data_IF_736095091962
#
_entry.id   IF_736095091962
#
_cell.length_a   1.000
_cell.length_b   1.000
_cell.length_c   1.000
_cell.angle_alpha   90.00
_cell.angle_beta   90.00
_cell.angle_gamma   90.00
#
_symmetry.space_group_name_H-M   'P 1'
#
loop_
_entity.id
_entity.type
_entity.pdbx_description
1 polymer ?
#
# COMPACT_ATOMS: atom_id res chain seq x y z
N UNK A 1 19.49 32.64 27.80
CA UNK A 1 18.81 31.68 26.79
C UNK A 1 20.11 30.70 26.69
N UNK A 2 20.09 29.37 27.05
CA UNK A 2 20.81 27.98 26.90
C UNK A 2 21.18 27.51 25.21
N UNK A 3 22.18 27.69 25.00
CA UNK A 3 22.50 27.13 23.24
C UNK A 3 21.55 26.13 23.24
N UNK A 4 21.57 25.61 21.67
CA UNK A 4 21.19 24.32 21.25
C UNK A 4 22.01 23.00 21.85
N UNK A 5 23.38 23.21 21.59
CA UNK A 5 24.11 22.37 21.96
C UNK A 5 24.32 22.11 23.72
N UNK A 6 23.72 23.35 24.26
CA UNK A 6 23.79 22.67 25.56
C UNK A 6 22.41 22.46 25.77
N UNK A 7 21.33 22.46 25.46
CA UNK A 7 20.02 21.98 25.91
C UNK A 7 20.24 20.54 24.82
N UNK A 8 20.79 20.60 24.05
CA UNK A 8 20.83 19.09 23.78
C UNK A 8 22.15 18.06 24.24
N UNK A 9 23.48 18.52 25.14
CA UNK A 9 23.73 17.44 26.25
C UNK A 9 22.87 17.38 27.38
N UNK A 10 21.98 18.28 27.66
CA UNK A 10 20.98 18.21 29.09
C UNK A 10 19.56 17.06 28.83
N UNK A 11 19.05 17.27 27.53
CA UNK A 11 18.78 15.88 26.94
C UNK A 11 18.96 14.69 27.03
N UNK A 12 20.03 14.67 26.80
CA UNK A 12 20.92 13.32 26.91
C UNK A 12 21.22 12.96 28.07
N UNK A 13 21.67 13.79 28.90
CA UNK A 13 22.81 13.59 30.06
C UNK A 13 22.38 13.66 31.23
N UNK A 14 21.20 14.75 31.65
CA UNK A 14 20.69 15.17 32.86
C UNK A 14 20.15 14.07 33.49
N UNK A 15 20.69 13.95 34.80
CA UNK A 15 19.83 12.62 35.95
C UNK A 15 18.41 12.53 35.59
N UNK A 16 17.87 13.90 36.33
CA UNK A 16 16.91 13.83 36.52
C UNK A 16 15.52 13.78 34.97
N UNK A 17 14.69 12.83 34.85
CA UNK A 17 13.69 12.79 33.83
C UNK A 17 13.24 14.66 33.41
N UNK A 18 13.21 15.08 34.67
CA UNK A 18 12.53 16.57 34.46
C UNK A 18 13.24 17.69 34.26
N UNK A 19 14.22 17.25 34.62
CA UNK A 19 15.46 18.38 33.46
C UNK A 19 15.65 17.62 32.09
N UNK A 20 15.33 16.52 31.57
CA UNK A 20 15.66 16.17 30.01
C UNK A 20 14.06 16.66 29.66
N UNK A 21 13.08 16.23 29.97
CA UNK A 21 11.68 17.02 29.73
C UNK A 21 11.80 18.77 29.08
N UNK A 22 12.33 19.33 30.51
CA UNK A 22 12.40 20.56 30.57
C UNK A 22 13.27 21.04 28.74
N UNK A 23 14.48 20.57 28.84
CA UNK A 23 15.75 20.48 27.81
C UNK A 23 14.89 19.82 26.37
N UNK A 24 14.16 19.24 25.98
CA UNK A 24 13.22 18.98 24.98
C UNK A 24 12.12 19.36 24.74
N UNK A 25 11.83 20.33 25.54
CA UNK A 25 10.42 21.59 25.44
C UNK A 25 11.15 22.99 24.53
N UNK A 26 12.35 22.79 25.33
CA UNK A 26 13.16 23.98 25.09
C UNK A 26 14.09 24.05 23.79
N UNK A 27 14.35 23.12 23.22
CA UNK A 27 14.81 22.48 21.90
C UNK A 27 13.52 22.71 20.69
N UNK A 28 12.58 22.17 21.74
CA UNK A 28 11.57 22.27 20.13
C UNK A 28 10.97 23.45 20.04
N UNK A 29 11.00 24.73 20.73
CA UNK A 29 10.74 25.91 20.81
C UNK A 29 12.26 26.65 19.70
N UNK A 30 12.96 25.86 19.91
CA UNK A 30 14.36 26.67 18.83
C UNK A 30 14.17 26.28 17.20
N UNK A 31 14.10 27.46 16.07
CA UNK A 31 13.49 27.05 14.90
C UNK A 31 15.24 26.58 14.34
N UNK A 32 15.93 25.40 14.54
CA UNK A 32 17.22 25.02 14.28
C UNK A 32 16.55 23.48 13.60
N UNK A 33 17.47 23.32 12.93
CA UNK A 33 17.03 21.99 11.53
C UNK A 33 17.34 20.97 12.74
N UNK A 34 18.46 20.92 13.60
CA UNK A 34 19.44 20.29 14.42
C UNK A 34 18.52 19.51 15.77
N UNK A 35 17.26 19.92 16.38
CA UNK A 35 16.51 19.99 17.15
C UNK A 35 15.90 18.10 16.88
N UNK A 36 15.44 18.11 15.82
CA UNK A 36 14.29 17.12 15.24
C UNK A 36 15.79 15.66 15.26
N UNK A 37 16.75 15.43 15.30
CA UNK A 37 17.61 14.54 15.86
C UNK A 37 18.01 14.13 16.71
N UNK A 38 17.63 15.67 17.49
CA UNK A 38 18.06 15.31 19.19
C UNK A 38 17.20 14.59 19.52
N UNK A 39 15.67 15.10 19.14
CA UNK A 39 15.15 14.57 19.96
C UNK A 39 14.08 12.96 19.11
N UNK A 40 14.90 12.40 18.41
CA UNK A 40 14.28 11.44 17.69
C UNK A 40 15.31 10.47 18.60
N UNK A 41 16.08 11.03 19.18
CA UNK A 41 17.09 9.93 20.20
C UNK A 41 16.83 9.73 21.47
N UNK A 42 15.85 10.86 21.71
CA UNK A 42 15.18 11.19 22.96
C UNK A 42 13.73 9.94 22.92
N UNK A 43 13.28 9.39 21.94
CA UNK A 43 12.62 8.07 21.68
C UNK A 43 13.43 7.02 22.48
N UNK A 44 14.26 6.70 22.77
CA UNK A 44 15.66 5.76 22.81
C UNK A 44 15.61 6.10 24.89
N UNK A 45 15.13 7.37 25.61
CA UNK A 45 15.05 7.84 26.86
C UNK A 45 14.48 6.31 27.44
N UNK A 46 15.41 6.26 28.79
CA UNK A 46 14.76 5.10 29.90
C UNK A 46 13.36 5.48 30.17
N UNK A 47 13.10 6.94 30.49
CA UNK A 47 11.91 7.58 30.79
C UNK A 47 10.57 7.63 30.74
N UNK A 48 9.47 6.78 29.89
CA UNK A 48 8.55 6.76 29.73
C UNK A 48 7.76 8.10 29.28
N UNK A 49 7.95 9.50 30.23
CA UNK A 49 7.43 10.03 30.03
C UNK A 49 8.77 11.26 29.19
N UNK A 50 9.69 11.04 28.98
CA UNK A 50 10.38 11.97 28.17
C UNK A 50 10.43 11.13 26.68
N UNK A 51 9.95 9.72 26.30
CA UNK A 51 9.67 9.09 25.43
C UNK A 51 8.73 9.61 24.74
N UNK A 52 7.42 9.70 25.38
CA UNK A 52 6.18 10.08 25.00
C UNK A 52 6.13 11.38 24.65
N UNK A 53 6.74 12.45 25.25
CA UNK A 53 7.26 14.11 25.03
C UNK A 53 7.46 14.13 23.70
N UNK A 54 8.82 13.48 23.82
CA UNK A 54 9.57 13.85 22.34
C UNK A 54 8.90 13.03 21.05
N UNK A 55 8.21 12.05 20.79
CA UNK A 55 6.98 11.61 20.46
C UNK A 55 6.04 12.82 19.96
N UNK A 56 5.51 13.95 21.17
CA UNK A 56 4.75 14.44 20.52
C UNK A 56 5.16 15.84 19.81
N UNK A 57 6.56 15.97 20.64
CA UNK A 57 7.23 17.20 20.10
C UNK A 57 7.95 17.01 18.05
N UNK A 58 7.91 15.62 17.94
CA UNK A 58 8.41 15.32 16.37
C UNK A 58 7.51 15.48 15.91
N UNK A 59 5.80 15.12 16.21
CA UNK A 59 4.30 14.96 15.40
C UNK A 59 4.46 16.76 15.48
N UNK A 60 4.59 17.48 16.48
CA UNK A 60 4.23 18.65 16.29
C UNK A 60 4.83 19.49 15.23
N UNK A 61 6.65 19.23 14.87
CA UNK A 61 7.66 19.98 13.83
C UNK A 61 7.68 19.01 12.86
N UNK A 62 7.22 17.73 12.33
CA UNK A 62 6.45 17.45 11.45
C UNK A 62 5.61 18.23 10.49
N UNK A 63 4.45 18.76 11.13
CA UNK A 63 3.78 19.97 10.38
C UNK A 63 3.88 20.92 10.48
N UNK A 64 5.23 21.74 10.90
CA UNK A 64 5.67 22.61 10.70
C UNK A 64 6.93 22.89 9.87
N UNK A 65 7.05 22.18 8.96
CA UNK A 65 8.59 21.24 7.82
C UNK A 65 8.23 22.03 6.17
N UNK A 66 8.59 23.20 5.96
CA UNK A 66 8.88 23.95 4.65
C UNK A 66 9.74 23.42 3.80
N UNK A 67 10.99 23.27 4.51
CA UNK A 67 12.61 22.83 4.00
C UNK A 67 12.70 20.91 3.36
N UNK A 68 12.12 19.84 3.79
CA UNK A 68 12.21 18.65 3.71
C UNK A 68 13.54 18.02 4.63
N UNK A 69 13.01 18.29 5.86
CA UNK A 69 14.07 17.98 6.75
C UNK A 69 13.03 16.57 7.46
N UNK A 70 12.00 16.19 7.02
CA UNK A 70 11.29 15.28 7.65
C UNK A 70 12.08 13.78 6.79
N UNK A 71 12.44 13.96 5.38
CA UNK A 71 13.54 12.73 5.63
C UNK A 71 14.84 12.19 6.13
N UNK A 72 15.61 13.24 6.59
CA UNK A 72 16.58 12.82 7.40
C UNK A 72 15.84 12.56 9.12
N UNK A 73 15.01 12.87 9.19
CA UNK A 73 14.18 13.01 10.50
C UNK A 73 13.87 11.26 10.61
N UNK A 74 13.17 11.07 9.14
CA UNK A 74 12.64 9.29 9.12
C UNK A 74 13.79 8.64 9.27
N UNK A 75 15.02 8.77 8.39
CA UNK A 75 16.30 8.17 8.47
C UNK A 75 16.69 8.11 9.88
N UNK A 76 16.61 9.23 10.58
CA UNK A 76 17.77 9.20 12.11
C UNK A 76 16.73 7.84 12.98
N UNK A 77 15.16 8.23 13.16
CA UNK A 77 14.21 7.69 13.58
C UNK A 77 14.51 6.17 12.99
N UNK A 78 14.11 5.74 12.31
CA UNK A 78 14.35 4.09 11.87
C UNK A 78 15.74 3.77 12.46
N UNK A 79 16.92 4.43 12.39
CA UNK A 79 18.33 3.82 12.83
C UNK A 79 18.31 3.80 14.24
N UNK A 80 17.31 4.77 15.27
CA UNK A 80 17.58 4.54 16.33
C UNK A 80 16.21 3.63 16.61
N UNK A 81 15.66 3.09 15.95
CA UNK A 81 14.39 2.21 16.14
C UNK A 81 14.97 0.96 16.40
N UNK A 82 16.21 0.56 15.04
CA UNK A 82 17.03 -0.51 15.21
C UNK A 82 17.77 -0.65 15.99
N UNK A 83 18.72 0.54 16.59
CA UNK A 83 19.60 0.13 17.53
C UNK A 83 18.83 -0.17 18.85
N UNK A 84 17.35 0.72 19.30
CA UNK A 84 16.62 -0.18 20.35
C UNK A 84 16.54 -1.60 20.08
N UNK A 85 15.68 -1.90 19.05
CA UNK A 85 15.48 -3.16 18.85
C UNK A 85 16.55 -4.39 19.30
N UNK A 86 17.76 -3.79 18.78
CA UNK A 86 19.09 -4.81 18.90
C UNK A 86 19.74 -4.97 20.33
N UNK A 87 19.32 -4.02 21.01
CA UNK A 87 19.51 -3.91 22.34
C UNK A 87 18.63 -4.29 23.43
N UNK A 88 16.94 -4.19 22.98
CA UNK A 88 16.48 -5.46 23.53
C UNK A 88 16.68 -6.57 23.61
N UNK A 89 17.07 -7.16 21.87
CA UNK A 89 17.33 -8.51 22.09
C UNK A 89 18.86 -8.39 23.28
N UNK A 90 20.04 -7.70 22.90
CA UNK A 90 21.09 -8.31 23.53
C UNK A 90 20.50 -8.01 24.83
N UNK A 91 19.36 -7.47 25.95
CA UNK A 91 19.60 -7.99 27.25
C UNK A 91 18.30 -8.97 27.34
N UNK A 92 18.11 -9.53 26.14
CA UNK A 92 17.07 -10.95 26.30
C UNK A 92 18.02 -12.08 26.64
N UNK A 93 19.57 -11.53 26.53
CA UNK A 93 20.40 -12.76 25.80
C UNK A 93 20.18 -13.86 24.89
N UNK A 94 19.33 -12.87 23.74
CA UNK A 94 18.74 -13.62 22.45
C UNK A 94 19.96 -13.11 21.78
N UNK A 95 21.50 -13.87 21.27
CA UNK A 95 22.03 -14.11 20.43
C UNK A 95 21.29 -13.52 18.69
N UNK A 96 22.00 -12.08 18.32
CA UNK A 96 21.31 -12.17 17.43
C UNK A 96 20.54 -12.85 16.05
N UNK A 97 19.31 -13.24 16.21
CA UNK A 97 18.69 -14.21 15.19
C UNK A 97 18.54 -12.90 14.28
N UNK A 98 19.42 -13.42 13.46
CA UNK A 98 18.67 -12.90 11.91
C UNK A 98 17.35 -13.20 11.72
N UNK A 99 16.21 -12.31 11.80
CA UNK A 99 14.79 -12.27 11.74
C UNK A 99 14.92 -13.89 11.06
N UNK A 100 14.24 -14.81 11.05
CA UNK A 100 14.06 -15.85 10.72
C UNK A 100 13.30 -14.67 9.21
N UNK A 101 14.22 -14.88 8.06
CA UNK A 101 13.16 -14.82 6.52
C UNK A 101 12.32 -15.41 6.79
N UNK A 102 11.21 -15.43 6.52
CA UNK A 102 9.90 -15.76 6.40
C UNK A 102 10.55 -17.55 5.30
N UNK A 103 10.41 -18.20 5.55
CA UNK A 103 11.42 -19.13 5.26
C UNK A 103 11.04 -19.37 3.24
N UNK A 104 12.00 -18.65 2.47
CA UNK A 104 11.87 -18.47 1.36
C UNK A 104 11.61 -19.50 0.70
N UNK A 105 10.43 -20.13 0.60
CA UNK A 105 10.00 -21.23 -0.13
C UNK A 105 9.41 -20.85 -1.52
N UNK A 106 9.65 -19.94 -2.11
CA UNK A 106 9.79 -19.37 -3.52
C UNK A 106 10.97 -18.75 -3.72
N UNK A 107 12.02 -19.48 -4.86
CA UNK A 107 12.84 -19.04 -5.18
C UNK A 107 12.60 -17.35 -5.83
N UNK A 108 14.00 -16.70 -5.94
CA UNK A 108 13.55 -15.31 -6.58
C UNK A 108 12.69 -15.87 -7.83
N UNK A 109 11.61 -15.00 -8.39
CA UNK A 109 11.24 -15.72 -9.47
C UNK A 109 11.58 -15.05 -10.28
N UNK A 110 12.57 -15.50 -11.51
CA UNK A 110 13.20 -15.54 -12.55
C UNK A 110 12.72 -13.95 -13.17
N UNK A 111 13.36 -13.27 -13.64
CA UNK A 111 12.97 -12.54 -14.12
C UNK A 111 12.37 -12.67 -15.54
N UNK A 112 11.11 -11.94 -16.27
CA UNK A 112 10.04 -12.78 -17.26
C UNK A 112 10.40 -12.14 -18.27
N UNK A 113 10.96 -12.80 -19.06
CA UNK A 113 10.95 -12.02 -20.74
C UNK A 113 9.75 -11.98 -21.46
N UNK A 114 9.75 -11.13 -22.51
CA UNK A 114 9.01 -11.55 -23.04
C UNK A 114 9.16 -12.44 -24.58
N UNK A 115 8.37 -13.12 -24.92
CA UNK A 115 8.33 -14.46 -26.16
C UNK A 115 9.42 -14.10 -26.43
N UNK A 116 10.25 -15.36 -26.83
CA UNK A 116 11.43 -14.87 -28.01
C UNK A 116 10.66 -14.79 -29.05
N UNK A 117 11.14 -13.25 -29.86
CA UNK A 117 10.65 -13.50 -31.75
C UNK A 117 9.14 -12.43 -31.31
N UNK A 118 9.34 -12.22 -30.02
CA UNK A 118 7.91 -10.88 -29.88
C UNK A 118 8.75 -9.44 -29.87
N UNK A 119 7.74 -8.76 -30.63
CA UNK A 119 8.12 -7.53 -30.95
C UNK A 119 6.89 -6.39 -30.64
N UNK A 120 5.92 -6.79 -30.06
CA UNK A 120 5.11 -6.31 -29.59
C UNK A 120 5.03 -5.17 -28.57
N UNK A 121 4.19 -4.27 -28.41
CA UNK A 121 4.10 -3.84 -27.29
C UNK A 121 4.04 -4.68 -25.52
N UNK A 122 4.69 -4.39 -24.79
CA UNK A 122 5.19 -5.05 -23.16
C UNK A 122 4.22 -3.75 -22.05
N UNK A 123 3.75 -4.48 -21.13
CA UNK A 123 3.80 -4.32 -19.61
C UNK A 123 5.13 -4.56 -18.85
N UNK A 124 5.64 -3.52 -18.40
CA UNK A 124 6.86 -3.66 -17.50
C UNK A 124 5.81 -3.81 -15.87
N UNK A 125 5.88 -5.05 -15.16
CA UNK A 125 5.38 -5.29 -13.89
C UNK A 125 6.15 -5.97 -12.69
N UNK A 126 5.84 -5.62 -12.18
CA UNK A 126 6.89 -6.22 -10.33
C UNK A 126 6.58 -7.61 -10.08
N UNK A 127 7.07 -8.31 -9.60
CA UNK A 127 7.13 -9.76 -9.34
C UNK A 127 7.10 -9.96 -7.89
N UNK A 128 6.77 -9.38 -7.46
CA UNK A 128 7.14 -9.82 -5.73
C UNK A 128 6.51 -8.27 -5.08
N UNK A 129 6.16 -7.84 -3.54
CA UNK A 129 5.54 -7.40 -2.73
C UNK A 129 6.53 -6.25 -2.17
N UNK A 130 7.68 -6.46 -2.62
CA UNK A 130 8.96 -6.06 -1.92
C UNK A 130 8.78 -3.98 -2.13
N UNK A 131 9.42 -3.36 -0.97
CA UNK A 131 9.44 -1.61 -1.45
C UNK A 131 10.51 -1.68 -1.91
N UNK A 132 9.61 -0.88 -2.69
CA UNK A 132 10.18 -0.29 -4.04
C UNK A 132 11.29 1.22 -3.66
N UNK A 133 12.75 0.90 -4.23
CA UNK A 133 13.09 2.73 -4.49
C UNK A 133 12.32 2.99 -5.48
N UNK A 134 11.53 4.49 -5.25
CA UNK A 134 10.20 4.55 -6.56
C UNK A 134 11.32 5.95 -6.88
N UNK A 135 12.61 6.11 -6.75
CA UNK A 135 13.34 6.74 -7.23
C UNK A 135 14.19 6.26 -8.16
N UNK A 136 14.89 5.69 -7.86
CA UNK A 136 15.78 4.14 -8.59
C UNK A 136 14.78 3.65 -9.73
N UNK A 137 13.78 3.12 -9.61
CA UNK A 137 12.77 2.95 -10.26
C UNK A 137 12.48 4.11 -11.76
N UNK A 138 12.02 5.15 -11.13
CA UNK A 138 11.93 6.41 -11.99
C UNK A 138 12.82 6.52 -12.73
N UNK A 139 14.26 6.50 -12.88
CA UNK A 139 15.31 6.94 -13.20
C UNK A 139 15.58 6.23 -14.42
N UNK A 140 14.98 4.48 -14.00
CA UNK A 140 15.39 3.47 -14.93
C UNK A 140 14.03 3.30 -16.26
N UNK A 141 13.51 3.41 -15.88
CA UNK A 141 12.07 3.73 -16.43
C UNK A 141 11.59 4.58 -17.16
N UNK A 142 11.68 5.95 -16.93
CA UNK A 142 11.67 6.99 -17.32
C UNK A 142 12.32 7.58 -18.85
N UNK A 143 13.24 7.15 -18.88
CA UNK A 143 13.63 7.39 -20.40
C UNK A 143 13.07 6.48 -21.66
N UNK A 144 12.84 4.83 -21.05
CA UNK A 144 12.81 4.33 -22.12
C UNK A 144 11.02 4.61 -22.11
N UNK A 145 10.21 5.49 -21.65
CA UNK A 145 8.70 5.40 -22.03
C UNK A 145 8.48 7.15 -22.45
N UNK A 146 9.38 8.21 -22.30
CA UNK A 146 9.89 9.56 -22.66
C UNK A 146 8.84 10.10 -22.20
N UNK A 147 8.72 9.67 -20.48
CA UNK A 147 7.84 10.36 -19.48
C UNK A 147 9.63 11.31 -18.31
N UNK A 148 8.82 12.30 -17.97
CA UNK A 148 10.00 12.57 -16.63
C UNK A 148 9.49 11.54 -15.71
N UNK A 149 10.67 11.91 -14.44
CA UNK A 149 10.52 10.65 -13.35
C UNK A 149 9.77 11.07 -12.29
N UNK A 150 8.84 12.23 -11.90
CA UNK A 150 7.78 12.37 -11.32
C UNK A 150 6.94 12.18 -11.32
N UNK A 151 6.57 12.23 -13.01
CA UNK A 151 5.05 11.09 -13.53
C UNK A 151 5.25 9.56 -13.18
N UNK A 152 6.47 9.19 -14.12
CA UNK A 152 6.69 7.35 -13.81
C UNK A 152 6.84 7.18 -11.86
N UNK A 153 7.24 8.13 -11.03
CA UNK A 153 7.09 7.78 -9.76
C UNK A 153 5.45 7.58 -9.28
N UNK A 154 5.03 8.37 -9.62
CA UNK A 154 3.42 8.63 -9.64
C UNK A 154 2.39 7.59 -10.30
N UNK A 155 2.74 7.37 -11.20
CA UNK A 155 2.35 6.13 -11.88
C UNK A 155 2.62 4.79 -11.01
N UNK A 156 3.58 4.67 -10.76
CA UNK A 156 4.38 3.44 -10.17
C UNK A 156 3.47 3.37 -8.81
N UNK A 157 3.31 4.07 -7.98
CA UNK A 157 2.59 3.82 -6.82
C UNK A 157 1.45 4.05 -6.62
N UNK A 158 0.35 4.81 -7.92
CA UNK A 158 -1.05 4.49 -7.94
C UNK A 158 -1.25 3.18 -8.59
N UNK A 159 -0.16 2.73 -9.41
CA UNK A 159 -0.87 1.02 -9.35
C UNK A 159 -0.43 -0.05 -8.98
N UNK A 160 0.62 0.27 -7.58
CA UNK A 160 1.63 -0.55 -6.97
C UNK A 160 1.86 -1.71 -7.60
N UNK A 161 1.48 -2.22 -8.89
CA UNK A 161 2.08 -3.13 -9.74
C UNK A 161 2.91 -3.08 -11.08
N UNK A 162 2.35 -2.24 -11.67
CA UNK A 162 2.55 -1.43 -13.17
C UNK A 162 3.99 -0.70 -12.92
N UNK A 163 5.11 -1.06 -13.66
CA UNK A 163 6.06 -0.12 -13.67
C UNK A 163 5.87 0.81 -14.76
N UNK A 164 5.29 0.23 -16.09
CA UNK A 164 5.69 0.98 -17.32
C UNK A 164 4.50 0.23 -18.13
N UNK A 165 3.73 0.88 -19.19
CA UNK A 165 3.03 0.42 -20.53
C UNK A 165 3.37 0.57 -21.84
N UNK A 166 2.94 -0.21 -22.87
CA UNK A 166 3.43 0.07 -23.95
C UNK A 166 5.14 0.15 -24.42
N UNK A 167 5.50 -0.14 -23.72
CA UNK A 167 7.38 -0.81 -23.80
C UNK A 167 7.19 -1.51 -24.85
N UNK A 168 8.30 -1.11 -25.74
CA UNK A 168 8.62 -2.11 -27.39
C UNK A 168 9.40 -3.07 -26.47
N UNK A 169 9.34 -4.45 -26.89
CA UNK A 169 9.75 -5.97 -26.49
C UNK A 169 11.04 -5.60 -26.57
N UNK A 170 12.08 -4.83 -27.18
CA UNK A 170 13.12 -5.25 -26.77
C UNK A 170 13.87 -3.98 -25.93
N UNK A 171 12.94 -3.04 -25.61
CA UNK A 171 13.31 -1.97 -24.72
C UNK A 171 12.99 -2.90 -23.18
N UNK A 172 11.55 -3.57 -22.75
CA UNK A 172 11.34 -4.23 -22.06
C UNK A 172 12.19 -5.28 -21.41
N UNK A 173 13.18 -5.95 -22.70
CA UNK A 173 14.05 -6.92 -22.26
C UNK A 173 15.04 -6.81 -21.17
N UNK A 174 15.45 -4.96 -21.92
CA UNK A 174 16.94 -4.43 -21.53
C UNK A 174 16.43 -3.95 -20.17
N UNK A 175 14.98 -3.45 -19.83
CA UNK A 175 14.79 -2.41 -18.43
C UNK A 175 14.57 -3.56 -17.74
N UNK A 176 13.89 -5.14 -17.83
CA UNK A 176 14.37 -6.19 -16.93
C UNK A 176 15.16 -6.15 -16.09
N UNK A 177 16.46 -6.09 -17.23
CA UNK A 177 17.79 -6.65 -16.49
C UNK A 177 18.11 -5.61 -15.99
N UNK A 178 18.43 -4.41 -16.02
CA UNK A 178 18.57 -3.69 -15.15
C UNK A 178 17.77 -2.93 -13.90
N UNK A 179 16.46 -3.59 -14.04
CA UNK A 179 15.39 -3.38 -12.79
C UNK A 179 16.30 -4.73 -11.75
N UNK A 180 16.77 -5.77 -12.52
CA UNK A 180 17.29 -6.66 -11.39
C UNK A 180 18.82 -6.61 -11.06
N UNK A 181 19.13 -6.10 -11.79
CA UNK A 181 20.58 -5.46 -11.32
C UNK A 181 20.31 -4.30 -10.54
N UNK A 182 19.14 -3.50 -9.95
CA UNK A 182 18.58 -2.59 -8.87
C UNK A 182 18.16 -3.50 -7.94
N UNK A 183 18.15 -4.89 -7.58
CA UNK A 183 17.18 -5.36 -6.54
C UNK A 183 15.72 -5.56 -6.62
N UNK A 184 15.36 -4.91 -8.09
CA UNK A 184 13.62 -5.21 -8.63
C UNK A 184 13.55 -6.44 -9.10
N UNK A 185 12.60 -7.02 -8.60
CA UNK A 185 12.28 -8.54 -9.66
C UNK A 185 10.72 -7.99 -10.40
N UNK A 186 11.30 -7.89 -11.82
CA UNK A 186 9.97 -7.42 -12.56
C UNK A 186 10.18 -8.48 -14.02
N UNK A 187 9.22 -8.86 -14.52
CA UNK A 187 8.93 -9.04 -15.45
C UNK A 187 8.32 -8.58 -16.83
N UNK A 188 8.68 -8.82 -17.94
CA UNK A 188 8.17 -8.18 -19.00
C UNK A 188 6.88 -9.04 -20.07
N UNK A 189 5.41 -8.35 -19.90
CA UNK A 189 4.51 -9.41 -20.36
C UNK A 189 3.79 -8.55 -21.61
N UNK A 190 3.62 -9.48 -22.86
CA UNK A 190 2.81 -8.91 -23.71
C UNK A 190 1.94 -8.49 -23.45
N UNK A 191 1.15 -7.00 -23.93
CA UNK A 191 0.10 -6.04 -23.81
C UNK A 191 -0.87 -7.18 -23.72
N UNK A 192 -1.08 -7.88 -24.61
CA UNK A 192 -2.48 -8.79 -24.90
C UNK A 192 -2.43 -10.02 -23.98
N UNK A 193 -1.48 -9.96 -23.06
CA UNK A 193 -1.06 -11.27 -22.09
C UNK A 193 -1.86 -10.87 -21.26
N UNK A 194 -2.17 -9.61 -20.81
CA UNK A 194 -2.22 -9.04 -19.18
C UNK A 194 -4.37 -9.37 -19.64
N UNK A 195 -4.55 -10.18 -18.17
CA UNK A 195 -5.73 -10.61 -17.51
C UNK A 195 -7.11 -9.58 -18.01
N UNK A 196 -7.82 -9.57 -19.20
CA UNK A 196 -8.99 -8.50 -19.49
C UNK A 196 -9.38 -7.94 -18.44
N UNK A 197 -9.77 -6.89 -18.24
CA UNK A 197 -10.68 -6.22 -17.14
C UNK A 197 -12.30 -6.51 -17.26
N UNK A 198 -12.43 -6.92 -16.18
CA UNK A 198 -14.15 -7.40 -15.89
C UNK A 198 -15.05 -6.55 -15.72
N UNK A 199 -16.18 -6.12 -16.07
CA UNK A 199 -17.35 -5.45 -15.29
C UNK A 199 -17.41 -5.97 -14.11
N UNK A 200 -17.59 -4.96 -12.91
CA UNK A 200 -18.22 -5.58 -11.29
C UNK A 200 -19.61 -5.90 -11.75
N UNK A 201 -20.05 -6.91 -11.48
CA UNK A 201 -21.41 -7.28 -10.79
C UNK A 201 -21.55 -6.92 -9.11
N UNK A 202 -23.01 -6.53 -8.97
CA UNK A 202 -22.90 -6.66 -8.16
C UNK A 202 -23.81 -7.40 -7.11
N UNK A 203 -23.26 -7.91 -5.71
CA UNK A 203 -23.69 -9.09 -5.22
C UNK A 203 -23.79 -8.65 -3.60
N UNK A 204 -25.18 -8.38 -3.86
CA UNK A 204 -26.03 -8.19 -2.44
C UNK A 204 -26.03 -9.05 -1.37
N UNK A 205 -25.98 -8.80 -0.18
CA UNK A 205 -26.34 -9.87 0.98
C UNK A 205 -25.49 -11.14 0.49
N UNK A 206 -24.14 -10.49 0.62
CA UNK A 206 -23.52 -12.10 0.52
C UNK A 206 -23.45 -12.93 1.61
N UNK A 207 -23.57 -14.23 1.55
CA UNK A 207 -23.31 -15.68 2.69
C UNK A 207 -22.16 -16.17 2.07
N UNK A 208 -21.43 -16.43 2.82
CA UNK A 208 -20.50 -17.75 2.96
C UNK A 208 -20.57 -18.78 3.58
N UNK A 209 -20.65 -20.19 3.25
CA UNK A 209 -20.48 -21.08 3.63
C UNK A 209 -19.09 -22.36 3.02
N UNK A 210 -19.24 -23.02 3.53
CA UNK A 210 -18.09 -24.19 3.04
C UNK A 210 -18.16 -24.39 1.35
N UNK A 211 -19.54 -24.44 1.38
CA UNK A 211 -20.20 -24.69 -0.41
C UNK A 211 -19.41 -23.31 -1.05
N UNK A 212 -19.44 -22.50 -0.83
CA UNK A 212 -19.05 -21.47 -1.47
C UNK A 212 -19.48 -20.30 -1.25
N UNK A 213 -19.94 -18.78 -2.09
CA UNK A 213 -20.14 -17.73 -1.93
C UNK A 213 -21.76 -17.35 -2.55
N UNK A 214 -23.09 -17.00 -1.87
CA UNK A 214 -23.86 -17.02 -2.28
C UNK A 214 -24.30 -15.49 -2.26
N UNK A 215 -25.29 -15.16 -2.78
CA UNK A 215 -25.93 -13.50 -2.89
C UNK A 215 -27.12 -12.84 -3.88
N UNK A 216 -26.86 -12.10 -3.58
CA UNK A 216 -28.26 -11.42 -5.01
C UNK A 216 -27.66 -10.90 -5.65
N UNK A 217 -27.23 -10.97 -6.65
CA UNK A 217 -26.45 -10.51 -7.93
C UNK A 217 -27.69 -9.54 -8.62
N UNK A 218 -26.92 -7.99 -8.64
CA UNK A 218 -27.93 -7.18 -9.30
C UNK A 218 -27.82 -7.13 -10.75
N UNK A 219 -28.67 -6.79 -11.77
CA UNK A 219 -30.25 -6.91 -11.72
C UNK A 219 -31.06 -8.74 -11.65
N UNK A 220 -30.25 -9.64 -12.18
CA UNK A 220 -30.58 -10.67 -12.46
C UNK A 220 -31.07 -11.45 -11.46
N UNK A 221 -30.93 -11.59 -9.97
CA UNK A 221 -31.53 -12.24 -9.19
C UNK A 221 -30.34 -13.44 -8.51
N UNK A 222 -30.64 -14.24 -7.74
CA UNK A 222 -29.65 -15.32 -6.75
C UNK A 222 -28.76 -16.12 -7.43
N UNK A 223 -26.76 -15.96 -7.18
CA UNK A 223 -25.74 -16.18 -7.33
C UNK A 223 -24.96 -17.16 -6.27
N UNK A 224 -24.75 -18.29 -6.81
CA UNK A 224 -23.77 -18.65 -5.70
C UNK A 224 -22.20 -19.30 -6.52
N UNK A 225 -21.14 -18.72 -6.04
CA UNK A 225 -19.46 -18.92 -6.69
C UNK A 225 -18.99 -19.92 -5.83
N UNK A 226 -19.20 -21.63 -5.89
CA UNK A 226 -17.88 -22.18 -4.87
C UNK A 226 -16.68 -21.90 -4.89
N UNK A 227 -15.90 -22.09 -3.94
CA UNK A 227 -14.60 -22.13 -3.44
C UNK A 227 -13.71 -22.07 -4.69
N UNK A 228 -13.63 -23.21 -4.90
CA UNK A 228 -13.04 -24.34 -6.16
C UNK A 228 -13.01 -22.70 -7.51
N UNK A 229 -13.77 -22.53 -7.71
CA UNK A 229 -14.10 -21.66 -9.07
C UNK A 229 -13.88 -20.06 -8.43
N UNK A 230 -13.36 -19.72 -7.26
CA UNK A 230 -13.03 -18.42 -6.96
C UNK A 230 -11.46 -18.23 -7.26
N UNK A 231 -10.88 -17.52 -7.99
CA UNK A 231 -9.43 -17.03 -8.66
C UNK A 231 -9.07 -16.49 -7.86
N UNK A 232 -9.71 -15.26 -7.68
CA UNK A 232 -8.94 -14.03 -6.52
C UNK A 232 -10.55 -13.71 -5.35
N UNK A 233 -9.80 -13.03 -4.33
CA UNK A 233 -10.50 -12.34 -3.47
C UNK A 233 -9.73 -10.88 -2.77
N UNK A 234 -10.25 -9.97 -3.13
CA UNK A 234 -9.46 -8.44 -3.44
C UNK A 234 -9.70 -8.06 -2.07
N UNK A 235 -9.15 -6.80 -1.75
CA UNK A 235 -9.57 -5.71 -0.73
C UNK A 235 -9.31 -4.66 -0.42
N UNK A 236 -9.43 -3.47 -1.14
CA UNK A 236 -8.74 -1.81 -0.48
C UNK A 236 -9.88 -1.37 -0.46
N UNK A 237 -9.09 0.26 0.13
CA UNK A 237 -9.76 1.46 -0.17
C UNK A 237 -9.51 2.24 -0.91
N UNK A 238 -10.50 3.19 -1.82
CA UNK A 238 -10.84 3.49 -3.14
C UNK A 238 -11.46 5.28 -3.15
N UNK A 239 -10.44 5.65 -3.32
CA UNK A 239 -11.16 7.23 -3.18
C UNK A 239 -11.86 7.71 -4.57
N UNK A 240 -13.17 7.92 -3.90
CA UNK A 240 -14.02 8.46 -4.89
C UNK A 240 -13.85 9.54 -5.22
N UNK A 241 -13.64 10.35 -6.25
CA UNK A 241 -13.85 11.67 -6.82
C UNK A 241 -15.70 11.81 -6.99
N UNK A 242 -16.44 12.11 -6.06
CA UNK A 242 -17.91 12.00 -6.03
C UNK A 242 -17.74 13.47 -6.53
N UNK A 243 -18.40 13.74 -7.41
CA UNK A 243 -19.11 14.39 -8.17
C UNK A 243 -20.50 13.69 -8.06
N UNK A 244 -21.66 13.71 -7.19
CA UNK A 244 -22.77 12.79 -6.62
C UNK A 244 -23.37 12.31 -8.57
N UNK A 245 -23.39 13.40 -9.15
CA UNK A 245 -23.72 12.89 -10.52
C UNK A 245 -23.69 12.11 -11.64
N UNK A 246 -21.99 12.17 -11.16
CA UNK A 246 -21.39 11.97 -11.93
C UNK A 246 -20.83 10.28 -11.79
N UNK A 247 -21.26 9.73 -10.91
CA UNK A 247 -21.42 8.26 -10.22
C UNK A 247 -22.07 7.07 -11.39
N UNK A 248 -22.91 7.46 -11.85
CA UNK A 248 -23.71 6.59 -13.17
C UNK A 248 -22.98 6.94 -14.35
N UNK A 249 -22.28 7.39 -14.84
CA UNK A 249 -21.87 7.51 -16.51
C UNK A 249 -20.41 7.64 -16.65
N UNK A 250 -19.57 7.66 -15.33
CA UNK A 250 -18.19 7.38 -15.54
C UNK A 250 -16.97 5.95 -15.71
N UNK A 251 -18.06 5.07 -15.17
CA UNK A 251 -17.01 3.28 -15.17
C UNK A 251 -16.91 3.04 -16.92
N UNK A 252 -15.86 3.63 -17.48
CA UNK A 252 -15.46 3.33 -18.66
C UNK A 252 -13.71 2.75 -18.51
N UNK A 253 -13.67 1.32 -18.83
CA UNK A 253 -12.26 0.66 -17.91
C UNK A 253 -11.37 1.60 -18.99
N UNK A 254 -11.28 1.71 -20.31
CA UNK A 254 -10.22 1.73 -21.01
C UNK A 254 -10.22 2.90 -22.46
N UNK A 255 -11.47 4.16 -22.37
CA UNK A 255 -11.45 5.41 -23.48
C UNK A 255 -11.46 6.56 -23.01
N UNK A 256 -11.25 6.82 -21.85
CA UNK A 256 -11.25 8.01 -21.41
C UNK A 256 -9.98 9.06 -20.31
N UNK A 257 -9.40 10.09 -21.45
CA UNK A 257 -8.79 10.63 -20.18
C UNK A 257 -9.72 11.16 -19.30
N UNK A 258 -9.32 11.03 -18.17
CA UNK A 258 -9.98 11.32 -16.98
C UNK A 258 -9.54 13.03 -16.55
N UNK A 259 -10.37 13.53 -16.42
CA UNK A 259 -10.06 15.28 -16.39
C UNK A 259 -9.28 15.53 -15.07
N UNK A 260 -8.38 15.95 -15.16
CA UNK A 260 -7.26 16.60 -14.25
C UNK A 260 -8.32 16.91 -12.98
N UNK A 261 -7.93 16.39 -12.31
CA UNK A 261 -8.43 16.63 -10.52
C UNK A 261 -8.63 18.42 -10.67
N UNK A 262 -9.84 18.73 -10.95
CA UNK A 262 -10.24 20.04 -10.10
C UNK A 262 -10.28 19.41 -8.95
N UNK A 263 -9.03 20.40 -8.23
CA UNK A 263 -9.07 20.54 -6.52
C UNK A 263 -10.15 20.60 -5.89
N UNK A 264 -11.00 20.12 -5.37
CA UNK A 264 -12.05 20.44 -4.34
C UNK A 264 -12.30 21.60 -4.06
N UNK A 265 -12.14 23.14 -4.26
CA UNK A 265 -12.30 24.22 -4.22
C UNK A 265 -12.88 24.14 -2.27
N UNK A 266 -13.50 23.23 -1.97
CA UNK A 266 -13.93 23.62 -0.61
C UNK A 266 -12.95 22.60 -0.10
N UNK A 267 -12.65 22.88 1.54
CA UNK A 267 -11.95 21.96 2.00
C UNK A 267 -12.53 20.69 2.64
N UNK A 268 -13.32 19.39 1.87
CA UNK A 268 -14.14 18.61 2.14
C UNK A 268 -12.96 17.81 2.48
N UNK A 269 -12.51 16.75 3.01
CA UNK A 269 -12.05 15.66 3.41
C UNK A 269 -12.06 14.82 1.96
N UNK A 270 -11.45 13.90 1.19
CA UNK A 270 -11.49 12.90 0.67
C UNK A 270 -12.38 11.84 1.11
N UNK A 271 -13.31 11.21 -0.20
CA UNK A 271 -14.16 10.30 0.81
C UNK A 271 -13.98 9.01 0.24
N UNK A 272 -13.75 7.97 0.65
CA UNK A 272 -13.12 6.67 0.41
C UNK A 272 -13.98 5.37 0.17
N UNK A 273 -14.14 4.40 -0.74
CA UNK A 273 -15.08 3.70 -0.49
C UNK A 273 -13.91 2.40 -0.31
N UNK A 274 -14.97 1.19 0.80
CA UNK A 274 -13.96 -0.16 1.18
C UNK A 274 -14.60 -1.19 -0.10
N UNK A 275 -13.87 -1.22 -0.69
CA UNK A 275 -14.17 -2.42 -2.08
C UNK A 275 -13.75 -3.70 -1.31
N UNK A 276 -14.55 -4.71 -1.34
CA UNK A 276 -14.00 -6.05 -1.80
C UNK A 276 -14.68 -6.67 -2.88
N UNK A 277 -13.91 -7.17 -3.84
CA UNK A 277 -14.45 -8.14 -4.85
C UNK A 277 -13.89 -9.38 -5.17
N UNK A 278 -14.88 -10.48 -5.27
CA UNK A 278 -14.39 -12.08 -6.38
C UNK A 278 -14.44 -11.94 -7.19
N UNK A 279 -12.90 -12.81 -7.78
CA UNK A 279 -12.81 -12.82 -9.24
C UNK A 279 -13.39 -14.50 -9.42
N UNK A 280 -14.04 -15.09 -9.95
CA UNK A 280 -14.26 -16.11 -10.69
C UNK A 280 -13.81 -16.67 -11.90
N UNK A 281 -13.32 -17.87 -12.32
CA UNK A 281 -12.75 -18.09 -13.50
C UNK A 281 -13.90 -18.92 -13.85
N UNK A 282 -14.55 -19.53 -13.66
CA UNK A 282 -16.03 -21.09 -14.37
C UNK A 282 -17.47 -20.11 -13.92
N UNK A 283 -17.86 -19.46 -14.85
CA UNK A 283 -17.68 -18.43 -15.88
C UNK A 283 -16.86 -17.32 -15.59
N UNK A 284 -16.05 -17.04 -16.19
CA UNK A 284 -15.14 -15.43 -15.48
C UNK A 284 -16.66 -14.23 -15.54
N UNK A 285 -16.54 -13.90 -13.95
CA UNK A 285 -17.13 -13.03 -13.35
C UNK A 285 -15.94 -12.15 -12.63
N UNK A 286 -16.42 -10.77 -12.30
CA UNK A 286 -16.24 -10.00 -10.76
C UNK A 286 -17.31 -10.16 -10.25
N UNK A 287 -17.47 -10.19 -8.92
CA UNK A 287 -18.24 -9.97 -7.84
C UNK A 287 -18.07 -9.03 -6.91
N UNK A 288 -18.71 -7.42 -6.57
CA UNK A 288 -18.33 -6.61 -6.07
C UNK A 288 -19.26 -7.07 -4.90
N UNK A 289 -18.89 -7.17 -3.41
CA UNK A 289 -20.14 -7.35 -2.67
C UNK A 289 -20.56 -5.73 -1.94
N UNK A 290 -21.58 -6.17 -2.49
CA UNK A 290 -22.33 -4.59 -1.85
C UNK A 290 -22.93 -4.59 -0.19
N UNK A 291 -22.35 -4.35 0.84
CA UNK A 291 -22.75 -4.09 2.23
C UNK A 291 -23.80 -2.65 1.79
N UNK A 292 -24.34 -2.49 2.51
CA UNK A 292 -24.68 -1.10 3.02
C UNK A 292 -23.94 -0.17 4.41
N UNK A 293 -22.66 -1.13 4.07
CA UNK A 293 -21.81 -0.68 5.13
C UNK A 293 -20.34 -0.46 4.40
N UNK A 294 -20.67 -0.54 3.21
CA UNK A 294 -19.19 -0.31 2.70
C UNK A 294 -19.64 1.02 1.75
N UNK A 295 -20.45 2.02 1.80
CA UNK A 295 -20.81 3.10 1.98
C UNK A 295 -20.22 4.34 2.62
N UNK A 296 -18.95 4.53 2.75
CA UNK A 296 -18.34 5.34 3.62
C UNK A 296 -18.94 6.61 4.69
N UNK A 297 -19.73 7.17 3.77
CA UNK A 297 -20.40 8.01 4.31
C UNK A 297 -21.70 7.91 5.42
N UNK A 298 -21.80 6.67 5.15
CA UNK A 298 -22.26 6.14 6.50
C UNK A 298 -21.62 5.25 7.51
N UNK A 299 -20.27 5.56 7.19
CA UNK A 299 -19.65 5.17 8.50
C UNK A 299 -18.41 6.14 9.15
N UNK A 300 -18.11 7.24 8.45
CA UNK A 300 -17.33 8.17 9.01
C UNK A 300 -18.24 8.54 10.15
N UNK A 301 -19.63 8.70 10.27
CA UNK A 301 -20.68 9.28 11.76
C UNK A 301 -20.21 8.32 12.55
N UNK A 302 -19.67 6.97 12.10
CA UNK A 302 -20.26 5.65 13.38
C UNK A 302 -18.62 4.52 13.19
N UNK A 303 -17.61 4.90 13.73
CA UNK A 303 -16.64 3.66 13.96
C UNK A 303 -17.54 2.08 14.03
N UNK A 304 -18.37 1.93 14.86
CA UNK A 304 -18.68 1.09 15.14
C UNK A 304 -19.46 -0.46 13.85
N UNK A 305 -19.08 0.44 12.50
CA UNK A 305 -19.70 -0.18 11.22
C UNK A 305 -18.77 -0.89 10.34
N UNK A 306 -16.98 -0.41 11.12
CA UNK A 306 -15.99 -1.30 10.63
C UNK A 306 -15.88 -2.60 10.45
N UNK A 307 -16.42 -3.11 11.56
CA UNK A 307 -16.39 -4.47 12.67
C UNK A 307 -17.25 -5.39 11.38
N UNK A 308 -18.01 -4.87 10.70
CA UNK A 308 -19.11 -5.61 9.86
C UNK A 308 -18.83 -5.79 8.41
N UNK A 309 -17.70 -4.66 7.98
CA UNK A 309 -16.96 -4.91 6.95
C UNK A 309 -15.74 -5.77 6.68
N UNK A 310 -15.04 -6.20 8.04
CA UNK A 310 -14.29 -6.92 8.72
C UNK A 310 -14.56 -7.99 9.30
N UNK A 311 -15.94 -8.03 9.41
CA UNK A 311 -16.17 -9.67 9.60
C UNK A 311 -16.61 -10.69 8.27
N UNK A 312 -17.34 -9.61 7.18
CA UNK A 312 -17.17 -9.74 5.98
C UNK A 312 -15.58 -10.63 5.08
N UNK A 313 -14.80 -9.77 5.36
CA UNK A 313 -13.34 -10.10 5.30
C UNK A 313 -12.82 -11.29 6.37
N UNK A 314 -12.93 -11.65 7.34
CA UNK A 314 -13.05 -12.75 8.10
C UNK A 314 -13.58 -13.48 7.60
N UNK A 315 -15.28 -14.19 7.56
CA UNK A 315 -15.88 -15.05 6.85
C UNK A 315 -15.00 -15.75 5.32
N UNK A 316 -14.44 -14.29 4.28
CA UNK A 316 -13.78 -15.04 3.06
C UNK A 316 -12.31 -15.78 3.68
N UNK A 317 -11.78 -15.42 4.36
CA UNK A 317 -10.49 -15.96 4.98
C UNK A 317 -10.65 -16.74 5.55
N UNK A 318 -11.78 -17.70 5.88
CA UNK A 318 -12.10 -18.89 6.75
C UNK A 318 -12.53 -19.51 5.70
N UNK A 319 -12.89 -19.51 4.45
CA UNK A 319 -13.45 -20.42 4.01
C UNK A 319 -12.74 -20.73 1.93
N UNK A 320 -12.10 -19.25 1.65
CA UNK A 320 -11.70 -19.38 0.79
C UNK A 320 -9.89 -19.92 0.67
N UNK A 321 -9.68 -20.47 -0.35
CA UNK A 321 -8.29 -20.59 -0.66
C UNK A 321 -6.81 -19.80 -0.32
N UNK A 322 -6.53 -19.72 1.01
CA UNK A 322 -5.01 -18.97 0.86
C UNK A 322 -4.51 -18.29 0.01
N UNK A 323 -3.98 -19.04 -1.03
CA UNK A 323 -2.59 -18.73 -2.25
C UNK A 323 -4.07 -17.53 -2.95
N UNK A 324 -5.32 -17.06 -2.63
CA UNK A 324 -6.09 -16.85 -4.10
C UNK A 324 -6.74 -15.10 -3.18
N UNK A 325 -6.21 -15.34 -1.63
CA UNK A 325 -6.28 -14.17 -0.62
C UNK A 325 -5.69 -12.84 -0.69
N UNK A 326 -5.98 -11.70 -1.84
CA UNK A 326 -4.91 -10.94 -1.61
C UNK A 326 -4.22 -10.15 0.22
N UNK A 327 -3.75 -9.40 0.08
CA UNK A 327 -2.73 -8.68 1.32
C UNK A 327 -4.23 -7.83 1.95
N UNK A 328 -4.84 -7.22 1.29
CA UNK A 328 -6.11 -6.35 2.00
C UNK A 328 -7.20 -6.99 2.23
N UNK A 329 -7.64 -8.20 1.91
CA UNK A 329 -8.32 -9.23 2.31
C UNK A 329 -8.03 -9.46 3.96
N UNK A 330 -7.07 -9.86 4.19
CA UNK A 330 -6.56 -10.43 5.45
C UNK A 330 -6.03 -9.28 5.89
N UNK A 331 -6.07 -7.95 5.55
CA UNK A 331 -5.57 -6.96 7.04
C UNK A 331 -7.52 -6.45 7.25
N UNK A 332 -8.05 -6.40 6.12
CA UNK A 332 -9.63 -6.40 6.68
C UNK A 332 -9.84 -6.69 7.45
N UNK A 333 -9.91 -8.78 7.32
CA UNK A 333 -9.98 -9.53 8.72
C UNK A 333 -9.71 -9.22 9.93
N UNK A 334 -8.12 -9.18 9.99
CA UNK A 334 -7.45 -8.58 10.89
C UNK A 334 -8.27 -7.33 11.78
N UNK A 335 -8.39 -6.50 11.26
CA UNK A 335 -9.10 -5.09 11.66
C UNK A 335 -7.97 -4.26 11.95
N UNK A 336 -6.64 -4.20 11.05
CA UNK A 336 -5.80 -2.61 11.44
C UNK A 336 -6.11 -1.54 10.83
N UNK A 337 -7.12 -0.87 10.70
CA UNK A 337 -7.63 -0.01 10.54
C UNK A 337 -6.28 0.91 10.28
N UNK A 338 -5.43 1.17 11.20
CA UNK A 338 -4.21 2.15 10.88
C UNK A 338 -2.89 1.85 9.72
N UNK A 339 -3.31 0.79 9.15
CA UNK A 339 -2.53 0.00 7.83
C UNK A 339 -3.07 -0.34 6.75
N UNK A 340 -3.61 0.81 6.25
CA UNK A 340 -4.10 0.86 4.85
C UNK A 340 -3.55 1.58 3.90
N UNK A 341 -2.49 2.26 4.14
CA UNK A 341 -1.79 3.46 3.37
C UNK A 341 -1.30 2.63 1.71
N UNK A 342 -0.84 1.52 1.26
CA UNK A 342 -0.41 0.88 0.88
C UNK A 342 -1.55 -0.20 -0.02
N UNK A 343 -3.15 -0.26 0.22
CA UNK A 343 -3.59 -0.64 -0.08
C UNK A 343 -4.91 0.56 -0.18
N UNK A 344 -4.49 1.76 -0.08
CA UNK A 344 -5.52 2.87 -0.51
C UNK A 344 -5.08 3.68 -1.77
N UNK A 345 -6.03 3.51 -2.51
CA UNK A 345 -5.98 4.04 -4.40
C UNK A 345 -6.37 5.38 -3.94
N UNK A 346 -6.09 6.49 -4.76
CA UNK A 346 -6.67 7.55 -5.08
C UNK A 346 -7.33 7.86 -6.35
N UNK A 347 -7.79 6.79 -6.94
CA UNK A 347 -8.47 6.39 -8.15
C UNK A 347 -8.81 5.42 -8.16
N UNK A 348 -9.98 5.05 -8.76
CA UNK A 348 -10.47 3.71 -9.27
C UNK A 348 -9.82 2.91 -10.29
N UNK A 349 -8.75 3.58 -11.28
CA UNK A 349 -8.16 3.47 -12.09
C UNK A 349 -6.44 2.84 -11.65
N UNK A 350 -6.54 3.63 -10.79
CA UNK A 350 -5.13 2.98 -10.06
C UNK A 350 -5.65 1.53 -9.26
N UNK A 351 -7.16 1.39 -8.81
CA UNK A 351 -7.43 -0.04 -8.58
C UNK A 351 -7.51 -0.98 -9.16
N UNK A 352 -8.27 -1.00 -10.46
CA UNK A 352 -7.82 -1.65 -11.63
C UNK A 352 -6.86 -2.64 -12.19
N UNK A 353 -5.63 -1.12 -12.16
CA UNK A 353 -3.89 -1.61 -12.27
C UNK A 353 -4.09 -2.99 -11.20
N UNK A 354 -4.25 -2.60 -10.22
CA UNK A 354 -3.87 -3.43 -8.89
C UNK A 354 -4.43 -4.80 -9.04
N UNK A 355 -5.84 -4.99 -9.60
CA UNK A 355 -6.35 -5.79 -9.86
C UNK A 355 -5.93 -6.87 -10.52
N UNK A 356 -5.60 -6.24 -11.58
CA UNK A 356 -4.88 -6.47 -12.92
C UNK A 356 -3.61 -7.39 -12.33
N UNK A 357 -2.98 -6.47 -11.88
CA UNK A 357 -1.39 -6.92 -11.80
C UNK A 357 -1.80 -8.30 -11.09
N UNK A 358 -2.42 -8.64 -9.61
CA UNK A 358 -2.86 -9.60 -8.99
C UNK A 358 -3.48 -10.56 -9.80
N UNK A 359 -4.17 -10.58 -10.61
CA UNK A 359 -4.60 -11.68 -11.64
C UNK A 359 -3.47 -12.48 -12.36
N UNK A 360 -2.95 -11.47 -13.33
CA UNK A 360 -1.40 -11.55 -14.03
C UNK A 360 -0.78 -12.43 -12.91
N UNK A 361 0.23 -12.13 -11.72
CA UNK A 361 0.28 -13.16 -10.70
C UNK A 361 0.06 -14.55 -10.62
N UNK A 362 -1.35 -14.55 -10.56
CA UNK A 362 -1.94 -15.97 -10.18
C UNK A 362 -1.78 -16.62 -11.29
N UNK A 363 -1.71 -15.93 -12.63
CA UNK A 363 -2.03 -16.52 -14.26
C UNK A 363 -0.84 -17.27 -14.40
N UNK A 364 0.39 -16.64 -14.13
CA UNK A 364 1.76 -16.69 -13.48
C UNK A 364 2.22 -17.79 -12.81
N UNK A 365 1.39 -18.29 -11.96
CA UNK A 365 1.70 -19.16 -10.56
C UNK A 365 2.39 -18.14 -10.10
N UNK A 366 2.45 -17.34 -9.72
CA UNK A 366 3.29 -16.56 -8.28
C UNK A 366 2.48 -15.92 -7.32
N UNK A 367 3.21 -16.34 -6.31
CA UNK A 367 2.32 -15.82 -5.21
C UNK A 367 1.89 -14.66 -5.15
N UNK A 368 0.64 -14.04 -4.64
CA UNK A 368 0.23 -12.76 -4.27
C UNK A 368 1.20 -12.06 -3.31
N UNK A 369 1.46 -11.13 -3.29
CA UNK A 369 2.48 -10.38 -2.36
C UNK A 369 1.10 -10.39 -1.12
N UNK A 370 1.78 -10.36 0.06
CA UNK A 370 1.79 -10.17 1.19
C UNK A 370 1.17 -8.64 2.09
#
# INVERSE_FOLDING_TARGET
MSGFEELAERLAHAPEARDRLEAAEALAELDDPRVAPALARALADADAAVRARAEALLSGFCRRDPGGQLAALLEEAERVAAALAAEAQRLRGEAPAHPPRPERSASPSEPLEPPEGFDGPCALVRLTGDALNLRRVARLVAPAVGLPPFEVTRGVQATKGFLARDVPADTARRLVARLADAGVTAGAVPMHALPEPLKPLRLRNPNFAPGGLRGQLLPTGDESVPWPAVELAVAARVELDLEPDALEESWSPLSRPLRPRVQSRTGQEPVYDHVIEVFAHAPPRRLRLLTYELDFHAMQRRPARFSRVARLAREIVRFAPGPRLAAGVRRLADHEEENWHDLTFTSPVGYEDYVTWQRLLLALGLPLPA
#
